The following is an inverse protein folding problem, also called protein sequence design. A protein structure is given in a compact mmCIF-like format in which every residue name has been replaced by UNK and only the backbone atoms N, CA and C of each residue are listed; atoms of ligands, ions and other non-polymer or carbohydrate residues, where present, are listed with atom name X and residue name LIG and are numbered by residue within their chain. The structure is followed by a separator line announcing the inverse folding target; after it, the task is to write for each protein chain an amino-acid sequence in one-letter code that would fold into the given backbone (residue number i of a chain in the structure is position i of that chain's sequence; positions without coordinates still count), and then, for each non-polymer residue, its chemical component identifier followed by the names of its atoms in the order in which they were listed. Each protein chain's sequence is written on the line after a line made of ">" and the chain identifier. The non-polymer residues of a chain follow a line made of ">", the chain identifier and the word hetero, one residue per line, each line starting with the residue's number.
data_IF_878132302634
#
_entry.id   IF_878132302634
#
_cell.length_a   1.000
_cell.length_b   1.000
_cell.length_c   1.000
_cell.angle_alpha   90.00
_cell.angle_beta   90.00
_cell.angle_gamma   90.00
#
_symmetry.space_group_name_H-M   'P 1'
#
loop_
_entity.id
_entity.type
_entity.pdbx_description
1 polymer ?
#
# COMPACT_ATOMS: atom_id res chain seq x y z
N UNK A 1 10.20 13.64 2.03
CA UNK A 1 9.78 13.49 3.51
C UNK A 1 9.37 12.12 3.42
N UNK A 2 9.54 11.54 5.08
CA UNK A 2 8.89 10.33 5.68
C UNK A 2 7.72 10.30 6.27
N UNK A 3 6.83 9.74 6.21
CA UNK A 3 5.46 9.64 6.87
C UNK A 3 5.74 8.53 7.84
N UNK A 4 5.28 8.59 8.99
CA UNK A 4 5.49 7.34 10.35
C UNK A 4 4.11 6.79 10.09
N UNK A 5 3.08 8.03 9.90
CA UNK A 5 1.49 7.85 10.69
C UNK A 5 0.57 8.28 9.70
N UNK A 6 -0.42 8.01 8.97
CA UNK A 6 -1.39 8.18 8.12
C UNK A 6 -1.94 9.65 8.33
N UNK A 7 -2.21 9.74 9.56
CA UNK A 7 -3.14 10.75 9.91
C UNK A 7 -2.07 12.50 9.90
N UNK A 8 -0.89 11.96 9.97
CA UNK A 8 0.42 13.38 10.26
C UNK A 8 0.80 13.37 8.24
N UNK A 9 0.48 12.71 7.92
CA UNK A 9 0.77 12.77 6.06
C UNK A 9 -0.88 13.35 5.62
N UNK A 10 -2.19 12.92 6.14
CA UNK A 10 -3.37 13.50 6.02
C UNK A 10 -2.93 15.48 6.26
N UNK A 11 -2.92 14.97 7.15
CA UNK A 11 -2.57 17.01 7.80
C UNK A 11 -1.77 17.46 6.71
N UNK A 12 -0.46 17.11 6.65
CA UNK A 12 0.20 17.84 5.91
C UNK A 12 -0.07 17.72 4.35
N UNK A 13 -0.75 17.65 3.81
CA UNK A 13 -1.87 16.98 2.22
C UNK A 13 -2.87 18.50 2.56
N UNK A 14 -3.83 17.93 3.12
CA UNK A 14 -4.95 18.57 3.46
C UNK A 14 -4.81 19.77 4.54
N UNK A 15 -3.41 20.64 4.32
CA UNK A 15 -2.94 22.19 4.46
C UNK A 15 -3.29 22.84 3.39
N UNK A 16 -4.40 23.42 3.11
CA UNK A 16 -4.53 24.38 1.68
C UNK A 16 -3.62 25.24 2.14
N UNK A 17 -2.97 25.46 0.82
CA UNK A 17 -1.99 25.77 0.08
C UNK A 17 -2.82 27.36 0.46
N UNK A 18 -2.33 28.15 1.18
CA UNK A 18 -2.61 29.48 0.82
C UNK A 18 -1.77 30.42 0.09
N UNK A 19 -1.75 31.70 -0.19
CA UNK A 19 -0.30 31.70 -1.38
C UNK A 19 1.14 31.17 -1.08
N UNK A 20 0.88 30.40 -0.44
CA UNK A 20 2.40 29.65 -0.09
C UNK A 20 2.65 28.46 -0.71
N UNK A 21 3.41 28.26 -1.91
CA UNK A 21 3.59 27.52 -2.71
C UNK A 21 4.72 25.79 -2.09
N UNK A 22 4.29 25.91 -0.45
CA UNK A 22 5.23 24.76 -0.01
C UNK A 22 4.91 23.57 0.36
N UNK A 23 4.05 23.00 -0.28
CA UNK A 23 3.53 21.73 -0.27
C UNK A 23 4.03 21.32 -1.78
N UNK A 24 4.38 22.34 -2.88
CA UNK A 24 4.50 22.00 -4.07
C UNK A 24 6.12 21.39 -4.32
N UNK A 25 6.63 21.03 -2.68
CA UNK A 25 8.10 20.68 -2.30
C UNK A 25 7.74 19.25 -2.36
N UNK A 26 6.93 18.40 -2.47
CA UNK A 26 6.55 17.01 -1.91
C UNK A 26 6.55 16.41 -3.02
N UNK A 27 7.97 16.31 -3.82
CA UNK A 27 8.18 15.66 -4.68
C UNK A 27 8.91 14.13 -4.27
N UNK A 28 9.43 13.70 -3.33
CA UNK A 28 10.06 12.81 -3.01
C UNK A 28 9.07 12.67 -1.41
N UNK A 29 8.38 11.27 -1.44
CA UNK A 29 7.17 10.88 -0.18
C UNK A 29 8.18 9.24 0.19
N UNK A 30 7.98 8.65 1.32
CA UNK A 30 8.30 7.56 1.59
C UNK A 30 7.04 7.60 2.54
N UNK A 31 5.94 6.27 2.38
CA UNK A 31 5.16 5.72 3.52
C UNK A 31 5.64 4.30 4.44
N UNK A 32 5.59 4.74 5.69
CA UNK A 32 6.03 3.91 6.09
C UNK A 32 5.44 3.35 7.08
N UNK A 33 4.14 2.92 6.64
CA UNK A 33 3.43 2.08 7.63
C UNK A 33 3.18 0.80 7.84
N UNK A 34 2.12 0.71 8.89
CA UNK A 34 2.27 -0.95 9.69
C UNK A 34 0.96 -1.63 8.41
N UNK A 35 1.58 -2.82 8.45
CA UNK A 35 0.31 -3.84 7.90
C UNK A 35 -1.11 -2.54 7.53
N UNK A 36 -1.52 -2.95 8.92
CA UNK A 36 -2.88 -2.41 9.55
C UNK A 36 -3.14 -0.92 8.92
N UNK A 37 -1.78 0.25 9.10
CA UNK A 37 -2.02 1.32 8.63
C UNK A 37 -2.04 1.60 7.09
N UNK A 38 -1.86 0.36 5.66
CA UNK A 38 -1.78 0.59 4.80
C UNK A 38 -2.95 0.05 4.21
N UNK A 39 -3.87 -0.69 4.91
CA UNK A 39 -5.35 -1.12 4.75
C UNK A 39 -6.34 0.26 5.28
N UNK A 40 -5.53 0.54 6.09
CA UNK A 40 -6.80 1.71 6.45
C UNK A 40 -6.38 3.12 5.49
N UNK A 41 -4.96 3.68 5.21
CA UNK A 41 -4.56 3.95 4.16
C UNK A 41 -5.56 3.87 2.90
N UNK A 42 -5.57 2.87 2.26
CA UNK A 42 -6.41 2.48 0.96
C UNK A 42 -7.24 1.90 1.13
N UNK A 43 -7.96 2.20 2.22
CA UNK A 43 -9.70 1.90 2.50
C UNK A 43 -9.81 0.63 2.46
N UNK A 44 -8.86 -0.37 2.39
CA UNK A 44 -8.90 -1.53 2.48
C UNK A 44 -10.12 -2.60 3.89
N UNK A 45 -11.34 -2.84 3.59
CA UNK A 45 -11.96 -3.58 4.67
C UNK A 45 -12.15 -4.95 4.60
N UNK A 46 -12.32 -5.60 6.03
CA UNK A 46 -12.39 -6.83 5.88
C UNK A 46 -13.88 -6.76 6.52
N UNK A 47 -15.05 -7.10 5.62
CA UNK A 47 -16.26 -7.55 6.45
C UNK A 47 -17.31 -7.27 4.55
N UNK A 48 -18.28 -8.82 4.81
CA UNK A 48 -17.66 -9.60 5.10
C UNK A 48 -16.65 -10.82 4.32
N UNK A 49 -16.23 -9.53 3.41
CA UNK A 49 -15.29 -10.35 2.30
C UNK A 49 -14.01 -9.15 2.35
N UNK A 50 -12.73 -9.19 1.74
CA UNK A 50 -11.63 -8.49 1.38
C UNK A 50 -12.11 -7.72 0.38
N UNK A 51 -12.15 -6.23 1.15
CA UNK A 51 -12.42 -5.26 -0.43
C UNK A 51 -12.09 -3.89 -0.28
N UNK A 52 -12.37 -2.94 -1.25
CA UNK A 52 -11.37 -1.49 -0.87
C UNK A 52 -12.88 -0.78 -0.71
N UNK A 53 -13.34 -0.04 0.14
CA UNK A 53 -13.99 0.83 0.40
C UNK A 53 -13.80 2.41 -0.34
N UNK A 54 -14.08 2.34 -1.26
CA UNK A 54 -13.56 3.88 -2.24
C UNK A 54 -13.29 4.90 -1.62
N UNK A 55 -14.72 5.53 -0.43
CA UNK A 55 -14.67 6.25 0.47
C UNK A 55 -13.85 6.77 1.40
N UNK A 56 -13.23 5.32 2.05
CA UNK A 56 -12.21 5.25 3.37
C UNK A 56 -10.97 5.24 2.99
N UNK A 57 -10.89 5.58 1.51
CA UNK A 57 -9.12 5.47 0.62
C UNK A 57 -8.08 7.03 0.62
N UNK A 58 -7.79 7.26 1.28
CA UNK A 58 -6.56 8.43 1.43
C UNK A 58 -6.04 7.81 0.06
N UNK A 59 -5.78 6.89 -0.65
CA UNK A 59 -5.29 6.42 -1.61
C UNK A 59 -4.90 8.19 -2.84
N UNK A 60 -6.25 8.06 -2.70
CA UNK A 60 -6.55 9.07 -4.07
C UNK A 60 -5.75 10.71 -3.55
N UNK A 61 -5.04 10.80 -2.36
CA UNK A 61 -4.46 12.27 -2.07
C UNK A 61 -3.05 12.17 -3.07
N UNK A 62 -2.10 10.88 -2.87
CA UNK A 62 -1.71 10.40 -3.89
C UNK A 62 -1.21 10.69 -5.48
N UNK A 63 -2.44 10.66 -6.06
CA UNK A 63 -2.75 10.67 -7.15
C UNK A 63 -2.92 12.72 -7.16
N UNK A 64 -3.48 13.65 -6.17
CA UNK A 64 -3.00 15.06 -5.98
C UNK A 64 -2.00 15.61 -6.20
N UNK A 65 -1.40 14.77 -6.08
CA UNK A 65 0.09 15.49 -5.64
C UNK A 65 1.11 15.84 -7.13
N UNK A 66 0.56 16.58 -7.56
CA UNK A 66 1.60 16.51 -9.46
C UNK A 66 2.83 16.78 -9.24
N UNK A 67 3.30 17.41 -8.06
CA UNK A 67 5.00 17.57 -8.33
C UNK A 67 5.42 15.85 -8.11
N UNK A 68 4.49 14.67 -7.23
CA UNK A 68 5.79 13.56 -6.35
C UNK A 68 5.84 12.73 -8.01
N UNK A 69 7.24 12.53 -7.48
CA UNK A 69 8.16 12.09 -8.82
C UNK A 69 8.60 10.93 -8.04
N UNK A 70 8.83 10.48 -6.96
CA UNK A 70 9.44 9.95 -6.14
C UNK A 70 8.74 9.09 -5.09
N UNK A 71 7.90 8.04 -4.69
CA UNK A 71 7.49 7.41 -3.67
C UNK A 71 8.32 6.18 -3.66
N UNK A 72 8.01 6.02 -1.90
CA UNK A 72 8.89 5.04 -1.55
C UNK A 72 8.19 4.21 -0.51
N UNK A 73 7.68 2.82 -0.36
CA UNK A 73 6.57 2.17 -0.05
C UNK A 73 8.06 1.15 0.89
N UNK A 74 7.69 1.54 2.30
CA UNK A 74 8.38 0.70 2.94
C UNK A 74 7.40 -0.43 3.65
N UNK A 75 7.33 -1.45 3.93
CA UNK A 75 6.87 -2.22 4.17
C UNK A 75 7.37 -3.28 5.70
N UNK A 76 6.68 -3.30 6.81
CA UNK A 76 7.41 -3.33 8.48
C UNK A 76 6.96 -4.56 8.43
N UNK A 77 8.16 -4.84 9.19
CA UNK A 77 8.81 -6.42 9.81
C UNK A 77 6.86 -7.01 10.66
N UNK A 78 6.61 -7.89 10.33
CA UNK A 78 6.13 -8.19 11.31
C UNK A 78 5.55 -8.81 12.95
N UNK A 79 6.76 -9.18 12.85
CA UNK A 79 7.59 -9.73 13.93
C UNK A 79 7.61 -8.97 15.32
N UNK A 80 8.00 -7.53 15.00
CA UNK A 80 7.84 -6.51 16.19
C UNK A 80 6.64 -5.83 16.73
N UNK A 81 5.40 -6.31 16.40
CA UNK A 81 4.49 -5.90 16.65
C UNK A 81 3.36 -7.12 17.33
N UNK A 82 3.58 -6.78 18.59
CA UNK A 82 2.55 -7.52 19.60
C UNK A 82 1.06 -6.75 19.55
N UNK A 83 0.57 -7.81 19.34
CA UNK A 83 -1.24 -7.56 19.93
C UNK A 83 -2.22 -6.72 18.87
N UNK A 84 -2.17 -6.80 17.27
CA UNK A 84 -2.96 -6.24 16.70
C UNK A 84 -3.52 -7.58 15.34
N UNK A 85 -4.27 -7.01 14.62
CA UNK A 85 -4.91 -8.49 13.97
C UNK A 85 -4.02 -8.96 12.88
N UNK A 86 -3.48 -10.14 13.23
CA UNK A 86 -2.80 -11.27 12.04
C UNK A 86 -3.72 -11.11 10.85
N UNK A 87 -3.58 -10.34 9.80
CA UNK A 87 -3.64 -10.85 8.38
C UNK A 87 -2.64 -11.64 8.08
N UNK A 88 -2.80 -12.66 8.02
CA UNK A 88 -2.06 -14.08 8.13
C UNK A 88 -1.50 -13.94 6.64
N UNK A 89 0.30 -13.81 7.48
CA UNK A 89 1.38 -13.64 6.48
C UNK A 89 1.94 -14.09 5.71
N UNK A 90 0.97 -15.31 4.85
CA UNK A 90 0.92 -15.29 3.65
C UNK A 90 0.26 -14.63 2.56
N UNK A 91 -0.34 -13.32 3.07
CA UNK A 91 -1.08 -12.86 2.04
C UNK A 91 0.01 -11.21 1.91
N UNK A 92 0.74 -11.06 2.78
CA UNK A 92 2.19 -10.42 3.00
C UNK A 92 3.44 -11.12 1.97
N UNK A 93 2.99 -12.73 1.52
CA UNK A 93 3.33 -13.68 1.07
C UNK A 93 3.48 -13.65 -0.35
N UNK A 94 4.64 -14.44 -1.16
CA UNK A 94 4.67 -13.90 -2.57
C UNK A 94 4.61 -14.80 -3.55
N UNK A 95 3.56 -16.29 -3.85
CA UNK A 95 2.88 -15.85 -4.63
C UNK A 95 2.38 -15.26 -4.92
N UNK A 96 1.12 -14.11 -4.05
CA UNK A 96 0.52 -13.45 -4.11
C UNK A 96 1.12 -11.96 -2.99
N UNK A 97 2.15 -12.09 -3.09
CA UNK A 97 3.04 -10.48 -2.18
C UNK A 97 2.49 -9.17 -3.91
N UNK A 98 1.22 -9.24 -4.30
CA UNK A 98 0.45 -8.57 -5.00
C UNK A 98 -0.53 -7.97 -4.19
N UNK A 99 -1.35 -8.54 -3.15
CA UNK A 99 -2.62 -7.83 -2.36
C UNK A 99 -2.38 -6.39 -2.22
N UNK A 100 -1.59 -5.95 -1.28
CA UNK A 100 -1.25 -4.24 -0.93
C UNK A 100 -1.14 -3.99 -2.02
N UNK A 101 -0.21 -4.39 -3.19
CA UNK A 101 0.27 -3.51 -4.19
C UNK A 101 -1.11 -3.57 -5.31
N UNK A 102 -1.88 -4.69 -5.75
CA UNK A 102 -3.31 -4.08 -6.54
C UNK A 102 -3.83 -3.07 -5.84
N UNK A 103 -4.42 -2.63 -4.35
CA UNK A 103 -4.99 -2.03 -4.03
C UNK A 103 -4.25 -0.81 -3.94
N UNK A 104 -2.81 -0.90 -3.76
CA UNK A 104 -1.98 0.18 -4.22
C UNK A 104 -2.28 0.92 -5.49
N UNK A 105 -1.81 0.03 -6.38
CA UNK A 105 -1.66 0.25 -7.96
C UNK A 105 -2.21 1.61 -8.28
N UNK A 106 -3.86 1.26 -8.59
CA UNK A 106 -4.21 2.60 -8.91
C UNK A 106 -4.11 3.83 -8.68
N UNK A 107 -3.45 3.87 -7.26
CA UNK A 107 -3.29 5.56 -6.82
C UNK A 107 -1.48 5.74 -7.40
N UNK A 108 -0.96 4.62 -7.66
CA UNK A 108 0.49 5.78 -7.91
C UNK A 108 1.00 4.87 -9.13
N UNK A 109 0.27 4.41 -10.20
CA UNK A 109 0.63 4.00 -11.29
C UNK A 109 1.42 5.06 -12.13
N UNK A 110 0.84 6.52 -12.08
CA UNK A 110 0.96 7.48 -12.50
C UNK A 110 2.52 8.10 -11.75
N UNK A 111 3.09 7.45 -10.87
CA UNK A 111 4.20 8.32 -10.21
C UNK A 111 5.71 7.44 -10.89
N UNK A 112 6.45 8.33 -11.72
CA UNK A 112 7.43 7.89 -12.56
C UNK A 112 8.35 7.26 -11.78
N UNK A 113 8.92 7.12 -10.46
CA UNK A 113 9.49 6.07 -9.91
C UNK A 113 8.98 5.54 -8.23
N UNK A 114 8.41 4.23 -8.37
CA UNK A 114 8.07 4.17 -7.09
C UNK A 114 9.10 2.71 -6.62
N UNK A 115 9.83 2.70 -5.76
CA UNK A 115 10.46 1.91 -4.69
C UNK A 115 9.87 1.45 -3.90
N UNK A 116 9.75 -0.30 -3.39
CA UNK A 116 9.72 -0.89 -2.62
C UNK A 116 10.74 -1.15 -1.51
N UNK A 117 10.64 -1.16 -0.25
CA UNK A 117 11.85 -1.45 0.67
C UNK A 117 10.84 -1.80 1.99
N UNK A 118 11.87 -2.59 2.56
CA UNK A 118 11.54 -3.14 4.18
C UNK A 118 11.30 -4.90 3.58
N UNK A 119 10.29 -5.25 4.48
CA UNK A 119 9.77 -7.00 4.68
C UNK A 119 9.33 -7.34 3.14
N UNK A 120 9.79 -7.09 2.29
CA UNK A 120 9.27 -7.44 1.20
C UNK A 120 9.60 -8.17 0.27
N UNK A 121 9.68 -9.64 -0.24
CA UNK A 121 10.39 -10.64 -1.07
C UNK A 121 10.98 -10.04 -1.96
N UNK A 122 12.23 -10.02 -2.42
CA UNK A 122 13.26 -9.84 -3.89
C UNK A 122 12.06 -10.10 -4.84
N UNK A 123 11.63 -11.42 -5.06
CA UNK A 123 10.55 -11.68 -6.78
C UNK A 123 9.70 -10.52 -6.57
N UNK A 124 8.52 -10.30 -5.50
CA UNK A 124 7.57 -9.41 -5.73
C UNK A 124 8.16 -8.58 -5.77
N UNK A 125 9.08 -7.68 -5.22
CA UNK A 125 9.37 -6.11 -5.43
C UNK A 125 9.76 -6.07 -6.68
N UNK A 126 11.05 -6.77 -7.26
CA UNK A 126 11.31 -7.11 -8.53
C UNK A 126 10.23 -6.60 -10.23
N UNK A 127 9.39 -7.88 -9.62
CA UNK A 127 8.21 -7.99 -10.37
C UNK A 127 7.36 -6.43 -10.32
N UNK A 128 6.88 -5.81 -8.98
CA UNK A 128 6.16 -4.79 -8.99
C UNK A 128 6.69 -3.76 -9.38
N UNK A 129 7.83 -3.33 -9.16
CA UNK A 129 9.02 -1.82 -9.42
C UNK A 129 8.74 -2.11 -11.61
N UNK A 130 9.12 -3.11 -11.78
CA UNK A 130 8.80 -3.29 -13.01
C UNK A 130 7.49 -3.20 -13.55
N UNK A 131 6.49 -3.35 -12.86
CA UNK A 131 5.12 -3.12 -13.44
C UNK A 131 5.02 -1.79 -13.84
N UNK A 132 5.20 -1.20 -12.42
CA UNK A 132 5.02 0.55 -12.35
C UNK A 132 5.90 1.19 -13.06
N UNK A 133 7.39 0.65 -13.59
CA UNK A 133 8.15 1.50 -14.27
C UNK A 133 7.67 1.36 -15.76
N UNK A 134 6.98 0.44 -16.27
CA UNK A 134 6.38 -0.41 -17.27
C UNK A 134 5.70 0.80 -17.46
N UNK A 135 4.41 0.71 -16.90
CA UNK A 135 2.85 1.51 -16.52
C UNK A 135 3.13 3.36 -16.63
N UNK A 136 4.04 3.93 -16.07
CA UNK A 136 4.75 5.12 -15.89
C UNK A 136 5.39 5.67 -17.13
N UNK A 137 5.91 4.35 -17.81
CA UNK A 137 6.64 4.41 -19.26
C UNK A 137 5.28 4.74 -20.32
N UNK A 138 4.31 4.64 -19.91
CA UNK A 138 2.78 3.91 -21.04
C UNK A 138 3.52 2.56 -21.77
N UNK A 139 4.57 1.76 -21.48
CA UNK A 139 4.62 0.33 -22.02
C UNK A 139 3.56 -0.49 -21.71
N UNK A 140 3.16 -1.30 -22.35
CA UNK A 140 2.67 -2.37 -22.13
C UNK A 140 2.89 -3.48 -21.22
N UNK A 141 2.37 -4.14 -20.05
CA UNK A 141 2.55 -5.12 -19.15
C UNK A 141 1.58 -6.30 -19.11
N UNK A 142 2.10 -7.31 -18.21
CA UNK A 142 0.98 -8.49 -18.13
C UNK A 142 0.17 -8.59 -17.11
N UNK A 143 -0.10 -7.02 -16.38
CA UNK A 143 -0.96 -7.01 -15.15
C UNK A 143 -2.58 -6.61 -15.40
N UNK A 144 -3.32 -7.59 -15.52
CA UNK A 144 -4.43 -7.28 -15.57
C UNK A 144 -4.88 -6.70 -14.40
N UNK A 145 -5.10 -5.31 -13.96
CA UNK A 145 -5.57 -4.84 -12.98
C UNK A 145 -7.49 -5.27 -12.33
N UNK A 146 -8.15 -5.39 -13.20
CA UNK A 146 -9.63 -5.57 -13.14
C UNK A 146 -9.47 -7.20 -12.83
N UNK A 147 -9.04 -8.13 -13.53
CA UNK A 147 -8.98 -9.57 -13.39
C UNK A 147 -8.86 -9.59 -11.64
N UNK A 148 -7.20 -8.91 -11.57
CA UNK A 148 -6.99 -8.86 -10.05
C UNK A 148 -8.00 -8.55 -8.43
N UNK A 149 -8.44 -7.41 -8.87
CA UNK A 149 -9.43 -6.60 -8.19
C UNK A 149 -10.48 -7.85 -7.80
N UNK A 150 -11.17 -8.20 -9.28
CA UNK A 150 -12.32 -9.02 -9.19
C UNK A 150 -11.96 -10.61 -8.01
N UNK A 151 -10.78 -10.78 -8.55
CA UNK A 151 -10.07 -12.41 -7.58
C UNK A 151 -10.10 -11.94 -6.02
N UNK A 152 -9.80 -10.82 -6.10
CA UNK A 152 -9.98 -10.30 -4.44
C UNK A 152 -11.08 -10.48 -3.57
N UNK A 153 -12.29 -10.26 -4.23
CA UNK A 153 -13.54 -9.76 -4.28
C UNK A 153 -14.22 -11.11 -3.64
N UNK A 154 -13.72 -12.29 -4.14
CA UNK A 154 -13.94 -13.52 -4.00
C UNK A 154 -13.03 -13.98 -2.63
N UNK A 155 -12.27 -13.52 -1.90
CA UNK A 155 -10.96 -14.39 -0.93
C UNK A 155 -11.92 -14.14 0.51
N UNK A 156 -12.31 -15.72 1.31
CA UNK A 156 -12.90 -15.82 2.58
C UNK A 156 -12.50 -15.12 3.88
N UNK A 157 -13.36 -14.48 4.50
CA UNK A 157 -12.76 -14.12 6.02
C UNK A 157 -11.81 -15.31 6.62
N UNK A 158 -12.07 -16.51 6.63
CA UNK A 158 -11.35 -17.55 7.04
C UNK A 158 -10.34 -17.48 6.80
N UNK A 159 -9.64 -17.23 5.94
CA UNK A 159 -8.02 -16.99 5.40
C UNK A 159 -7.55 -15.75 6.55
N UNK A 160 -8.29 -14.80 7.00
CA UNK A 160 -7.60 -13.99 7.53
C UNK A 160 -7.59 -14.01 9.18
N UNK A 161 -8.07 -14.84 10.09
CA UNK A 161 -8.00 -15.63 11.28
C UNK A 161 -7.09 -16.21 11.88
N UNK A 162 -6.36 -16.98 10.85
CA UNK A 162 -5.57 -17.95 11.68
C UNK A 162 -3.76 -17.42 11.67
N UNK A 163 -3.79 -17.24 12.52
CA UNK A 163 -2.34 -17.42 13.08
C UNK A 163 -2.22 -17.98 14.23
N UNK A 164 -1.63 -19.36 14.93
CA UNK A 164 -1.10 -19.56 16.18
C UNK A 164 -0.77 -19.10 16.68
N UNK A 165 -1.02 -18.48 18.12
CA UNK A 165 -0.44 -17.95 19.02
C UNK A 165 1.16 -18.65 19.37
N UNK A 166 2.09 -18.02 19.61
CA UNK A 166 3.63 -18.96 19.76
C UNK A 166 3.33 -19.13 20.91
N UNK A 167 3.93 -20.66 21.45
CA UNK A 167 3.56 -21.53 22.70
C UNK A 167 4.98 -20.90 23.70
N UNK A 168 5.20 -20.11 23.06
CA UNK A 168 6.60 -19.05 24.26
C UNK A 168 6.09 -18.08 25.04
N UNK A 169 4.43 -17.72 24.69
CA UNK A 169 4.37 -16.35 25.81
C UNK A 169 3.32 -16.73 26.70
N UNK A 170 4.28 -17.48 27.96
CA UNK A 170 3.55 -17.90 28.86
C UNK A 170 4.43 -17.82 30.34
#
# INVERSE_FOLDING_TARGET
>A
KIFLDHQVFMYAVDLKVGPTPQYNCLGKIQLNLTNKGYFEFFGVELDPNLHVDQSKSKGHHLTRLGALYDLQIRFRCPRRYEGKPVVPSHWLYPENGGLCMTFTFPYIKQIKKVNLTGFVKKPSKDKWEAILANEAQGKPHSRDQDAAMAAISVIPKIYCQFCPRDPHDS
#
